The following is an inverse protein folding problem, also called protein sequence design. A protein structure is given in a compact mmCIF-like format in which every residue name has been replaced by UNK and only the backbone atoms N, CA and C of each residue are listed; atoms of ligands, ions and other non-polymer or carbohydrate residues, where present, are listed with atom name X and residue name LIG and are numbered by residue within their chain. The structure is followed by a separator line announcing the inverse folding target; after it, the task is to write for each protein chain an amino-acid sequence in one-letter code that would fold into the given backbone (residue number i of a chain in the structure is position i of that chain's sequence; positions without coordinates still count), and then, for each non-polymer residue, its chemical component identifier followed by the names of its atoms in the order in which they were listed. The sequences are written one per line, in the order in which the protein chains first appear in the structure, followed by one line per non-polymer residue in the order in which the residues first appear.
data_IF_852599257750
#
_entry.id   IF_852599257750
#
_cell.length_a   1.000
_cell.length_b   1.000
_cell.length_c   1.000
_cell.angle_alpha   90.00
_cell.angle_beta   90.00
_cell.angle_gamma   90.00
#
_symmetry.space_group_name_H-M   'P 1'
#
loop_
_entity.id
_entity.type
_entity.pdbx_description
1 polymer ?
#
# COMPACT_ATOMS: atom_id res chain seq x y z
N UNK A 1 18.80 -10.45 -13.55
CA UNK A 1 18.50 -9.99 -12.55
C UNK A 1 17.32 -9.50 -12.51
N UNK A 2 16.55 -10.03 -11.38
CA UNK A 2 15.24 -9.07 -11.22
C UNK A 2 15.13 -8.44 -9.83
N UNK A 3 14.19 -8.28 -9.71
CA UNK A 3 13.96 -7.11 -8.30
C UNK A 3 12.10 -6.82 -7.41
N UNK A 4 11.96 -7.06 -6.16
CA UNK A 4 10.60 -7.50 -6.33
C UNK A 4 10.35 -5.83 -5.85
N UNK A 5 11.32 -4.93 -6.09
CA UNK A 5 11.00 -3.04 -5.90
C UNK A 5 10.04 -2.84 -7.22
N UNK A 6 8.82 -2.15 -6.80
CA UNK A 6 8.02 -1.74 -7.50
C UNK A 6 8.04 -0.11 -7.88
N UNK A 7 7.76 0.38 -8.82
CA UNK A 7 7.93 1.62 -8.86
C UNK A 7 6.52 2.21 -8.13
N UNK A 8 6.88 3.48 -7.45
CA UNK A 8 6.41 4.25 -6.68
C UNK A 8 5.17 4.71 -7.30
N UNK A 9 3.79 4.89 -6.53
CA UNK A 9 2.99 5.12 -7.41
C UNK A 9 2.58 6.15 -6.91
N UNK A 10 1.80 7.42 -7.18
CA UNK A 10 0.65 8.36 -7.24
C UNK A 10 -0.44 7.92 -6.37
N UNK A 11 -0.38 8.79 -5.13
CA UNK A 11 -1.95 8.54 -4.19
C UNK A 11 -2.29 9.22 -3.75
N UNK A 12 -3.59 10.21 -4.15
CA UNK A 12 -4.30 11.17 -3.74
C UNK A 12 -4.81 11.01 -2.78
N UNK A 13 -4.26 11.32 -1.46
CA UNK A 13 -4.54 11.56 -0.02
C UNK A 13 -5.20 12.90 0.46
N UNK A 14 -6.80 12.41 1.36
CA UNK A 14 -7.50 13.38 1.66
C UNK A 14 -6.80 13.98 2.71
N UNK A 15 -6.78 15.25 3.33
CA UNK A 15 -6.16 16.12 4.50
C UNK A 15 -7.33 16.38 5.55
N UNK A 16 -7.81 15.15 6.00
CA UNK A 16 -8.76 15.33 7.38
C UNK A 16 -8.44 16.76 8.32
N UNK A 17 -9.39 17.64 8.15
CA UNK A 17 -9.75 18.33 9.67
C UNK A 17 -9.70 18.16 10.61
N UNK A 18 -9.21 17.71 12.09
CA UNK A 18 -9.82 17.18 13.41
C UNK A 18 -10.95 18.73 13.87
N UNK A 19 -10.91 20.38 13.25
CA UNK A 19 -10.97 21.01 13.58
C UNK A 19 -12.61 20.62 12.87
N UNK A 20 -12.89 20.79 12.24
CA UNK A 20 -13.54 21.14 10.82
C UNK A 20 -14.80 19.33 11.03
N UNK A 21 -13.99 18.61 11.16
CA UNK A 21 -14.44 17.15 11.56
C UNK A 21 -15.73 17.40 12.87
N UNK A 22 -14.84 17.60 14.14
CA UNK A 22 -15.67 18.12 15.49
C UNK A 22 -16.55 18.94 15.17
N UNK A 23 -16.84 19.95 13.98
CA UNK A 23 -17.99 21.19 14.25
C UNK A 23 -18.82 20.31 13.34
N UNK A 24 -18.46 19.57 12.46
CA UNK A 24 -19.31 18.87 11.64
C UNK A 24 -19.92 17.68 11.96
N UNK A 25 -19.24 17.20 13.01
CA UNK A 25 -19.94 15.33 13.77
C UNK A 25 -19.20 14.85 12.33
N UNK A 26 -18.18 14.64 11.81
CA UNK A 26 -17.63 14.12 11.21
C UNK A 26 -16.74 12.91 11.77
N UNK A 27 -15.97 12.14 11.81
CA UNK A 27 -14.92 11.22 11.71
C UNK A 27 -14.04 10.60 10.71
N UNK A 28 -12.59 10.67 11.01
CA UNK A 28 -12.22 10.00 10.34
C UNK A 28 -12.43 8.84 9.10
N UNK A 29 -12.86 7.80 10.33
CA UNK A 29 -13.44 6.22 10.24
C UNK A 29 -14.75 6.42 8.87
N UNK A 30 -15.46 7.51 9.25
CA UNK A 30 -16.69 8.23 8.36
C UNK A 30 -16.09 8.32 6.83
N UNK A 31 -14.92 9.47 6.72
CA UNK A 31 -14.67 9.81 5.53
C UNK A 31 -13.97 8.22 4.35
N UNK A 32 -13.19 7.48 5.51
CA UNK A 32 -12.68 6.40 5.15
C UNK A 32 -13.71 5.35 4.09
N UNK A 33 -14.85 5.56 5.20
CA UNK A 33 -15.80 4.64 4.63
C UNK A 33 -16.45 4.94 3.42
N UNK A 34 -16.87 6.48 3.49
CA UNK A 34 -17.88 7.01 2.34
C UNK A 34 -16.44 7.05 0.93
N UNK A 35 -15.36 6.77 1.09
CA UNK A 35 -14.34 6.91 0.27
C UNK A 35 -14.52 5.51 -0.19
N UNK A 36 -14.30 4.26 0.53
CA UNK A 36 -14.54 3.41 0.18
C UNK A 36 -15.23 2.88 -0.29
N UNK A 37 -16.45 3.03 -0.15
CA UNK A 37 -17.89 2.79 -0.80
C UNK A 37 -17.99 3.65 -2.02
N UNK A 38 -17.31 4.32 -2.47
CA UNK A 38 -17.39 5.65 -4.00
C UNK A 38 -16.39 4.63 -4.93
N UNK A 39 -15.06 4.30 -4.97
CA UNK A 39 -14.10 3.55 -5.45
C UNK A 39 -14.45 2.27 -5.37
N UNK A 40 -13.77 1.92 -4.08
CA UNK A 40 -13.47 0.08 -4.07
C UNK A 40 -14.80 -0.73 -4.31
N UNK A 41 -15.89 0.18 -3.70
CA UNK A 41 -17.46 -0.35 -3.12
C UNK A 41 -17.30 -1.06 -1.70
N UNK A 42 -18.69 -1.42 -1.05
CA UNK A 42 -18.82 -2.20 -0.16
C UNK A 42 -19.77 -3.34 -0.45
N UNK A 43 -19.25 -4.08 0.84
CA UNK A 43 -19.77 -5.02 0.59
C UNK A 43 -21.42 -5.17 1.45
N UNK A 44 -22.17 -5.01 0.72
CA UNK A 44 -23.96 -5.23 1.34
C UNK A 44 -24.46 -6.91 2.06
N UNK A 45 -23.42 -7.49 1.25
CA UNK A 45 -24.35 -9.31 1.95
C UNK A 45 -23.80 -10.10 1.26
N UNK A 46 -23.91 -11.54 1.64
CA UNK A 46 -23.62 -12.50 1.08
C UNK A 46 -24.69 -12.88 0.22
N UNK A 47 -24.82 -13.83 -1.00
CA UNK A 47 -25.67 -14.33 -1.16
C UNK A 47 -24.88 -15.81 -1.26
N UNK A 48 -26.34 -16.65 -1.25
CA UNK A 48 -26.08 -18.15 -1.44
C UNK A 48 -26.47 -18.66 -2.18
N UNK A 49 -25.68 -19.34 -3.42
CA UNK A 49 -26.20 -20.18 -4.70
C UNK A 49 -25.48 -21.32 -3.96
N UNK A 50 -26.47 -22.46 -4.00
CA UNK A 50 -26.06 -24.07 -3.47
C UNK A 50 -25.43 -23.93 -2.06
N UNK A 51 -24.59 -24.41 -2.22
CA UNK A 51 -22.95 -24.45 -0.78
C UNK A 51 -21.96 -23.15 -0.97
N UNK A 52 -22.30 -22.23 -2.50
CA UNK A 52 -21.01 -21.48 -2.04
C UNK A 52 -22.09 -20.36 -1.58
N UNK A 53 -20.87 -18.99 -0.92
CA UNK A 53 -21.34 -18.18 -0.94
C UNK A 53 -20.61 -16.77 -1.29
N UNK A 54 -21.33 -16.13 -1.75
CA UNK A 54 -21.19 -15.05 -3.34
C UNK A 54 -20.99 -13.43 -1.97
N UNK A 55 -20.33 -12.62 -2.54
CA UNK A 55 -19.93 -11.69 -1.65
C UNK A 55 -20.78 -10.78 -2.74
N UNK A 56 -21.64 -9.72 -2.27
CA UNK A 56 -22.17 -8.58 -2.90
C UNK A 56 -21.86 -7.67 -2.20
N UNK A 57 -21.31 -6.99 -4.04
CA UNK A 57 -20.33 -5.95 -3.56
C UNK A 57 -21.33 -4.58 -4.12
N UNK A 58 -21.74 -3.70 -3.57
CA UNK A 58 -22.17 -2.17 -3.96
C UNK A 58 -21.08 -1.10 -4.63
N UNK A 59 -21.13 -0.81 -5.53
CA UNK A 59 -20.08 -0.39 -6.11
C UNK A 59 -20.86 1.08 -7.01
N UNK A 60 -20.15 2.13 -7.93
CA UNK A 60 -20.60 3.12 -8.91
C UNK A 60 -20.17 2.46 -9.95
N UNK A 61 -20.98 2.92 -10.74
CA UNK A 61 -20.35 2.49 -12.45
C UNK A 61 -18.99 3.38 -12.63
N UNK A 62 -18.18 2.78 -13.51
CA UNK A 62 -16.80 2.67 -13.65
C UNK A 62 -16.38 4.27 -14.08
N UNK A 63 -17.41 5.22 -15.06
CA UNK A 63 -17.32 6.26 -15.13
C UNK A 63 -17.12 7.52 -14.43
N UNK A 64 -17.56 7.16 -13.02
CA UNK A 64 -17.52 7.99 -12.14
C UNK A 64 -16.61 7.53 -11.21
N UNK A 65 -15.85 6.45 -11.20
CA UNK A 65 -14.74 6.08 -10.18
C UNK A 65 -13.35 6.40 -10.99
N UNK A 66 -13.15 6.62 -12.22
CA UNK A 66 -11.59 7.13 -13.09
C UNK A 66 -11.71 8.62 -12.97
N UNK A 67 -12.68 9.43 -12.57
CA UNK A 67 -12.38 10.75 -12.27
C UNK A 67 -12.09 10.96 -11.18
N UNK A 68 -10.42 11.71 -11.18
CA UNK A 68 -10.07 12.38 -9.67
C UNK A 68 -11.40 13.68 -9.21
N UNK A 69 -11.84 14.24 -10.12
CA UNK A 69 -12.96 15.43 -9.38
C UNK A 69 -13.67 15.20 -8.99
N UNK A 70 -13.92 13.58 -8.85
CA UNK A 70 -15.41 12.89 -8.20
C UNK A 70 -15.20 12.93 -6.63
N UNK A 71 -14.08 12.79 -6.67
CA UNK A 71 -13.74 13.13 -4.89
C UNK A 71 -13.97 14.30 -3.67
N UNK A 72 -14.30 15.17 -4.87
CA UNK A 72 -14.40 16.49 -3.75
C UNK A 72 -15.78 16.28 -3.55
N UNK A 73 -16.78 15.62 -4.59
CA UNK A 73 -18.20 15.30 -4.83
C UNK A 73 -18.81 14.11 -3.53
N UNK A 74 -17.94 13.33 -3.07
CA UNK A 74 -17.94 12.06 -2.42
C UNK A 74 -18.43 12.53 -0.80
N UNK A 75 -20.28 12.22 -0.88
CA UNK A 75 -20.97 12.29 0.40
C UNK A 75 -20.43 11.91 1.39
N UNK A 76 -19.87 12.52 2.67
CA UNK A 76 -19.50 12.30 3.47
C UNK A 76 -21.44 12.09 4.55
N UNK A 77 -21.25 11.20 5.74
CA UNK A 77 -22.87 11.56 6.55
C UNK A 77 -22.15 12.02 8.13
N UNK A 78 -23.05 13.00 8.22
CA UNK A 78 -23.10 13.63 9.28
C UNK A 78 -23.49 13.55 10.60
N UNK A 79 -23.03 13.02 11.39
CA UNK A 79 -23.99 12.57 12.54
C UNK A 79 -24.68 13.84 13.36
N UNK A 80 -23.91 14.99 13.87
CA UNK A 80 -24.31 16.09 14.23
C UNK A 80 -24.86 17.06 13.57
N UNK A 81 -25.29 16.88 12.17
CA UNK A 81 -26.42 17.26 11.52
C UNK A 81 -27.32 16.27 10.99
N UNK A 82 -27.37 15.23 10.89
CA UNK A 82 -27.78 13.87 10.70
C UNK A 82 -28.16 14.09 8.77
N UNK A 83 -27.46 14.70 8.15
CA UNK A 83 -27.22 14.87 6.74
C UNK A 83 -26.58 14.47 5.84
N UNK A 84 -26.12 14.57 4.79
CA UNK A 84 -24.64 14.37 4.01
C UNK A 84 -24.22 15.50 3.85
N UNK A 85 -23.16 15.52 3.85
CA UNK A 85 -22.11 16.76 3.60
C UNK A 85 -21.04 16.85 2.31
N UNK A 86 -20.57 17.41 1.30
CA UNK A 86 -19.69 17.13 0.81
C UNK A 86 -18.14 16.74 1.69
N UNK A 87 -17.51 16.22 0.88
CA UNK A 87 -16.09 15.77 1.60
C UNK A 87 -15.46 17.15 1.87
N UNK A 88 -15.19 17.90 0.57
CA UNK A 88 -14.73 18.92 0.43
C UNK A 88 -15.01 20.09 1.80
N UNK A 89 -16.35 20.16 2.34
CA UNK A 89 -16.39 21.07 3.82
C UNK A 89 -15.61 19.77 4.80
N UNK A 90 -14.96 18.80 4.90
CA UNK A 90 -14.08 18.34 5.98
C UNK A 90 -12.59 18.33 6.00
N UNK A 91 -12.09 18.44 5.06
CA UNK A 91 -11.05 18.20 4.52
C UNK A 91 -10.74 19.64 4.34
N UNK A 92 -8.58 19.75 4.36
CA UNK A 92 -8.15 21.02 4.21
C UNK A 92 -7.60 21.28 2.61
N UNK A 93 -7.94 19.98 2.28
CA UNK A 93 -7.61 19.50 0.81
C UNK A 93 -6.85 18.61 0.63
N UNK A 94 -6.67 17.89 -0.82
CA UNK A 94 -5.85 16.49 -1.15
C UNK A 94 -4.37 17.15 -1.71
N UNK A 95 -3.47 15.71 -0.88
CA UNK A 95 -2.20 16.17 -1.16
C UNK A 95 -2.11 15.04 -1.73
N UNK A 96 -1.20 15.18 -2.68
CA UNK A 96 -0.52 13.82 -3.99
C UNK A 96 0.88 13.75 -3.16
N UNK A 97 0.78 12.12 -3.06
CA UNK A 97 2.02 11.69 -2.25
C UNK A 97 2.54 10.53 -2.76
N UNK A 98 3.92 10.17 -2.92
CA UNK A 98 4.25 9.06 -3.47
C UNK A 98 4.30 7.92 -2.61
N UNK A 99 3.81 6.58 -2.90
CA UNK A 99 3.78 5.77 -2.10
C UNK A 99 4.68 4.06 -2.77
N UNK A 100 4.68 3.61 -1.62
CA UNK A 100 5.61 2.25 -1.67
C UNK A 100 4.57 1.22 -2.16
N UNK A 101 4.07 0.62 -3.45
CA UNK A 101 2.81 0.09 -3.89
C UNK A 101 2.86 -1.47 -2.84
N UNK A 102 4.55 -1.72 -2.63
CA UNK A 102 4.66 -3.53 -1.71
C UNK A 102 5.97 -2.69 -1.39
N UNK A 103 5.10 -3.28 0.10
CA UNK A 103 6.36 -3.61 1.29
C UNK A 103 6.55 -4.84 1.86
N UNK A 104 7.67 -5.36 1.43
CA UNK A 104 7.61 -6.49 1.75
C UNK A 104 8.37 -7.19 3.37
N UNK A 105 8.19 -7.82 4.16
CA UNK A 105 8.93 -8.03 5.12
C UNK A 105 9.65 -9.91 5.37
N UNK A 106 10.38 -9.52 5.98
CA UNK A 106 11.10 -10.84 6.73
C UNK A 106 12.07 -10.44 8.69
N UNK A 107 11.12 -11.79 8.82
CA UNK A 107 11.79 -11.61 10.47
C UNK A 107 11.21 -10.34 11.40
N UNK A 108 10.00 -9.51 10.78
CA UNK A 108 9.19 -8.08 10.72
C UNK A 108 9.92 -6.84 10.77
N UNK A 109 11.25 -7.45 10.11
CA UNK A 109 11.77 -6.58 9.13
C UNK A 109 11.61 -5.81 7.62
N UNK A 110 11.78 -5.00 7.44
CA UNK A 110 11.35 -4.53 6.08
C UNK A 110 12.71 -5.15 4.72
N UNK A 111 12.45 -5.80 3.84
CA UNK A 111 13.08 -6.39 2.71
C UNK A 111 12.88 -5.88 1.43
N UNK A 112 14.27 -6.21 0.70
CA UNK A 112 14.03 -5.68 -0.64
C UNK A 112 14.82 -7.04 -0.85
N UNK A 113 14.21 -7.76 -2.16
CA UNK A 113 14.77 -8.81 -2.37
C UNK A 113 15.14 -8.78 -3.80
N UNK A 114 16.72 -9.67 -4.33
CA UNK A 114 17.52 -8.77 -6.03
C UNK A 114 17.55 -10.43 -5.69
N UNK A 115 17.10 -10.81 -6.83
CA UNK A 115 17.66 -12.47 -7.49
C UNK A 115 18.28 -12.03 -8.98
N UNK A 116 19.49 -13.00 -8.92
CA UNK A 116 20.82 -12.98 -9.88
C UNK A 116 20.76 -14.46 -9.98
N UNK A 117 20.48 -15.05 -11.12
CA UNK A 117 21.24 -16.10 -11.37
C UNK A 117 23.05 -16.08 -11.98
N UNK A 118 23.84 -16.93 -11.89
CA UNK A 118 25.09 -16.90 -12.12
C UNK A 118 24.93 -17.00 -13.61
N UNK A 119 25.60 -16.85 -14.73
CA UNK A 119 25.99 -16.79 -16.22
C UNK A 119 26.59 -18.27 -16.28
N UNK A 120 26.46 -19.51 -16.86
CA UNK A 120 26.83 -20.53 -16.86
C UNK A 120 28.44 -20.75 -17.63
N UNK A 121 28.42 -19.55 -18.41
CA UNK A 121 29.84 -19.13 -18.92
C UNK A 121 30.81 -18.46 -18.00
N UNK A 122 30.71 -17.81 -16.93
CA UNK A 122 31.73 -17.25 -15.84
C UNK A 122 32.35 -18.16 -14.85
N UNK A 123 32.13 -19.29 -15.10
CA UNK A 123 32.87 -20.16 -14.02
C UNK A 123 32.53 -19.70 -12.33
N UNK A 124 31.97 -19.12 -12.19
CA UNK A 124 31.48 -18.74 -11.07
C UNK A 124 30.41 -19.00 -9.99
N UNK A 125 30.63 -19.58 -8.83
CA UNK A 125 29.55 -20.25 -8.12
C UNK A 125 28.56 -19.36 -7.36
N UNK A 126 27.37 -19.52 -7.36
CA UNK A 126 26.25 -18.78 -6.51
C UNK A 126 27.16 -17.65 -4.94
N UNK A 127 27.62 -18.57 -4.50
CA UNK A 127 28.65 -18.16 -3.08
C UNK A 127 29.27 -17.00 -3.88
N UNK A 128 30.56 -17.44 -4.78
CA UNK A 128 31.23 -16.62 -4.97
C UNK A 128 30.43 -15.05 -5.26
N UNK A 129 29.37 -14.92 -6.45
CA UNK A 129 28.74 -13.78 -6.48
C UNK A 129 28.40 -13.11 -5.10
N UNK A 130 27.69 -13.88 -4.08
CA UNK A 130 27.20 -13.19 -2.88
C UNK A 130 28.49 -12.67 -1.83
N UNK A 131 29.50 -13.16 -1.79
CA UNK A 131 30.51 -13.10 -1.59
C UNK A 131 30.96 -11.75 -2.23
N UNK A 132 31.10 -11.14 -3.38
CA UNK A 132 31.53 -9.60 -3.75
C UNK A 132 29.93 -9.30 -3.99
N UNK A 133 29.18 -9.48 -4.04
CA UNK A 133 27.45 -8.19 -3.69
C UNK A 133 27.88 -7.72 -1.96
N UNK A 134 28.30 -8.71 -1.15
CA UNK A 134 28.44 -8.35 0.49
C UNK A 134 29.39 -6.86 0.88
N UNK A 135 30.43 -7.59 -0.19
CA UNK A 135 31.87 -6.36 -0.07
C UNK A 135 31.24 -4.96 -0.32
N UNK A 136 30.26 -5.09 -1.61
CA UNK A 136 29.92 -3.97 -2.28
C UNK A 136 29.08 -3.38 -1.18
N UNK A 137 28.07 -3.75 -0.81
CA UNK A 137 27.25 -3.38 0.09
C UNK A 137 27.46 -2.57 1.74
N UNK A 138 28.87 -3.33 2.11
CA UNK A 138 29.21 -2.79 3.23
C UNK A 138 29.48 -1.33 3.47
N UNK A 139 30.07 -1.00 2.14
CA UNK A 139 30.03 0.60 1.59
C UNK A 139 29.08 1.73 1.25
N UNK A 140 27.89 0.72 1.29
CA UNK A 140 26.99 1.74 1.08
C UNK A 140 26.14 2.10 2.24
N UNK A 141 25.58 3.06 2.79
CA UNK A 141 25.18 4.03 3.69
C UNK A 141 23.89 3.66 4.07
N UNK A 142 23.76 2.54 4.16
CA UNK A 142 22.60 2.11 4.91
C UNK A 142 22.62 1.23 6.14
N UNK A 143 21.88 1.71 6.96
CA UNK A 143 22.16 1.14 8.50
C UNK A 143 22.76 -0.23 8.67
N UNK A 144 21.50 -1.27 8.18
CA UNK A 144 21.68 -2.75 8.85
C UNK A 144 21.12 -3.59 7.17
N UNK A 145 22.05 -3.44 6.29
CA UNK A 145 21.40 -4.67 5.37
C UNK A 145 22.39 -5.75 5.42
N UNK A 146 21.19 -6.58 6.01
CA UNK A 146 21.82 -8.38 6.20
C UNK A 146 21.61 -9.08 5.11
N UNK A 147 22.65 -9.84 4.52
CA UNK A 147 22.36 -10.75 3.21
C UNK A 147 22.66 -11.97 3.50
N UNK A 148 20.97 -12.35 3.22
CA UNK A 148 20.83 -13.76 3.41
C UNK A 148 20.92 -15.10 2.06
N UNK A 149 21.01 -15.82 2.37
CA UNK A 149 20.62 -17.37 0.94
C UNK A 149 19.01 -17.49 1.72
N UNK A 150 17.92 -18.41 1.07
CA UNK A 150 16.96 -19.38 1.01
C UNK A 150 16.54 -20.00 0.08
N UNK A 151 15.43 -20.69 0.37
CA UNK A 151 14.68 -21.09 -1.08
C UNK A 151 13.72 -19.98 -1.27
N UNK A 152 13.08 -19.95 -2.75
CA UNK A 152 12.06 -19.00 -3.18
C UNK A 152 10.61 -19.32 -2.39
N UNK A 153 10.77 -18.19 -2.03
CA UNK A 153 9.56 -17.82 -0.80
C UNK A 153 8.20 -17.16 -1.30
N UNK A 154 6.73 -17.16 -0.67
CA UNK A 154 6.02 -16.81 -1.17
C UNK A 154 6.01 -15.36 -0.49
N UNK A 155 5.25 -14.67 -1.56
CA UNK A 155 5.41 -13.00 -1.03
C UNK A 155 3.77 -12.51 0.11
N UNK A 156 4.08 -12.37 0.76
CA UNK A 156 3.04 -11.82 1.49
C UNK A 156 3.19 -10.41 1.63
N UNK A 157 2.34 -9.82 1.21
CA UNK A 157 2.08 -8.17 1.20
C UNK A 157 1.64 -7.94 2.45
N UNK A 158 1.61 -6.61 3.15
CA UNK A 158 0.86 -5.81 4.26
C UNK A 158 0.80 -4.63 4.64
N UNK A 159 -0.29 -4.25 4.78
CA UNK A 159 -1.02 -2.30 4.50
C UNK A 159 -0.06 -1.90 5.65
N UNK A 160 0.77 -0.86 5.33
CA UNK A 160 1.53 0.33 5.93
C UNK A 160 0.97 1.06 7.68
N UNK A 161 1.33 0.97 8.49
CA UNK A 161 1.29 2.09 9.76
C UNK A 161 2.54 2.34 9.73
N UNK A 162 2.56 4.01 10.04
CA UNK A 162 3.23 5.22 9.69
C UNK A 162 4.36 5.54 9.84
N UNK A 163 4.71 4.35 11.07
CA UNK A 163 6.57 5.05 11.06
C UNK A 163 7.66 4.35 11.11
N UNK A 164 8.71 5.17 10.77
CA UNK A 164 10.06 4.50 10.50
C UNK A 164 10.44 4.10 9.15
N UNK A 165 10.97 5.22 7.97
CA UNK A 165 11.81 4.71 7.39
C UNK A 165 12.85 4.19 7.92
N UNK A 166 13.69 3.53 7.59
CA UNK A 166 14.95 2.08 7.79
C UNK A 166 14.17 1.33 8.98
N UNK A 167 15.12 -0.03 8.98
CA UNK A 167 16.57 -0.39 7.80
C UNK A 167 15.22 -1.22 7.21
N UNK A 168 16.27 -1.08 5.90
CA UNK A 168 16.32 -2.38 4.51
C UNK A 168 17.19 -3.30 5.07
N UNK A 169 17.00 -4.61 4.54
CA UNK A 169 17.67 -5.99 4.80
C UNK A 169 17.67 -6.09 3.44
N UNK A 170 18.70 -6.43 2.47
CA UNK A 170 18.85 -6.54 1.15
C UNK A 170 19.02 -8.43 1.15
N UNK A 171 18.41 -8.99 0.76
CA UNK A 171 18.15 -10.76 0.44
C UNK A 171 18.78 -10.86 -1.03
N UNK A 172 19.89 -11.44 -1.15
CA UNK A 172 20.64 -11.60 -2.87
C UNK A 172 20.32 -13.24 -2.60
N UNK A 173 19.87 -13.57 -3.93
CA UNK A 173 19.79 -14.81 -4.39
C UNK A 173 20.24 -15.19 -5.87
#
# INVERSE_FOLDING_TARGET
MRNDWQNRSKVIRPQYSPALGRELGVDKQDIDNALEMNFSGSRAGLYREGADLLPVIVRPPEAERQDANHLNNVLVWSQSRQQYIPLSNVINGFALEWEDPLILRRDRTRVLTVQTDPSPLSGQTSGDILARVKRALTHCRCPTATVSNGAAMPRTPVRRSRDCLQPCRLAIW
#
